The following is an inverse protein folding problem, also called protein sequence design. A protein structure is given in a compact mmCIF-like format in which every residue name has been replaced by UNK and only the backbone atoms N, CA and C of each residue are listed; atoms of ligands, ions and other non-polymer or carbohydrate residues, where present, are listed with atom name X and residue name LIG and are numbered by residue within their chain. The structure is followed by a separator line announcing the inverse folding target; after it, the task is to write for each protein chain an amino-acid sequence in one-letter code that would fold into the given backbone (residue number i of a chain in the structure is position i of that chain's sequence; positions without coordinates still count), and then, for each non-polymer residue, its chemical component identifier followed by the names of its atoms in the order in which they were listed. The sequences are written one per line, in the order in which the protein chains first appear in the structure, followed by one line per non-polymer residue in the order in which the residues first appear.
data_IF_607090738903
#
_entry.id   IF_607090738903
#
_cell.length_a   1.000
_cell.length_b   1.000
_cell.length_c   1.000
_cell.angle_alpha   90.00
_cell.angle_beta   90.00
_cell.angle_gamma   90.00
#
_symmetry.space_group_name_H-M   'P 1'
#
loop_
_entity.id
_entity.type
_entity.pdbx_description
1 polymer ?
2 non-polymer ?
3 non-polymer ?
4 non-polymer ?
5 non-polymer ?
6 water ?
#
# COMPACT_ATOMS: atom_id res chain seq x y z
N UNK A 25 -18.70 13.88 -24.71
CA UNK A 25 -18.60 12.80 -23.74
C UNK A 25 -18.85 11.45 -24.40
N UNK A 26 -18.33 10.39 -23.79
CA UNK A 26 -18.55 9.04 -24.28
C UNK A 26 -19.89 8.50 -23.82
N UNK A 27 -20.57 7.72 -24.67
CA UNK A 27 -21.85 7.12 -24.28
C UNK A 27 -21.68 6.14 -23.12
N UNK A 28 -22.59 6.18 -22.17
CA UNK A 28 -22.51 5.29 -21.02
C UNK A 28 -22.67 3.85 -21.42
N UNK A 29 -21.91 2.96 -20.77
CA UNK A 29 -22.05 1.54 -20.99
C UNK A 29 -23.45 1.09 -20.59
N UNK A 30 -24.07 0.24 -21.42
CA UNK A 30 -25.43 -0.20 -21.14
C UNK A 30 -25.67 -1.61 -21.65
N UNK A 31 -26.37 -2.42 -20.86
CA UNK A 31 -26.68 -3.78 -21.28
C UNK A 31 -27.65 -3.76 -22.45
N UNK A 32 -27.55 -4.77 -23.30
CA UNK A 32 -28.38 -4.85 -24.50
C UNK A 32 -27.75 -4.16 -25.69
N UNK A 33 -26.57 -3.58 -25.48
CA UNK A 33 -25.89 -2.83 -26.53
C UNK A 33 -24.83 -3.67 -27.24
N UNK A 34 -24.78 -3.56 -28.56
CA UNK A 34 -23.75 -4.22 -29.36
C UNK A 34 -22.55 -3.30 -29.52
N UNK A 35 -21.37 -3.80 -29.15
CA UNK A 35 -20.14 -3.01 -29.25
C UNK A 35 -19.18 -3.60 -30.27
N UNK A 36 -18.44 -2.73 -30.95
CA UNK A 36 -17.38 -3.17 -31.85
C UNK A 36 -16.02 -2.93 -31.20
N UNK A 37 -15.00 -3.64 -31.68
CA UNK A 37 -13.64 -3.42 -31.22
C UNK A 37 -13.25 -1.96 -31.42
N UNK A 38 -12.74 -1.34 -30.37
CA UNK A 38 -12.33 0.06 -30.47
C UNK A 38 -13.37 1.03 -29.95
N UNK A 39 -14.60 0.55 -29.73
CA UNK A 39 -15.67 1.38 -29.18
C UNK A 39 -15.30 1.88 -27.78
N UNK A 40 -15.54 3.15 -27.52
CA UNK A 40 -15.24 3.74 -26.22
C UNK A 40 -16.52 4.11 -25.48
N UNK A 41 -16.66 3.62 -24.25
CA UNK A 41 -17.83 3.94 -23.45
C UNK A 41 -17.42 4.58 -22.12
N UNK A 42 -18.39 5.20 -21.45
CA UNK A 42 -18.16 5.75 -20.13
C UNK A 42 -18.75 4.83 -19.06
N UNK A 43 -17.97 4.59 -18.00
CA UNK A 43 -18.42 3.75 -16.90
C UNK A 43 -17.70 4.17 -15.63
N UNK A 44 -18.47 4.38 -14.56
CA UNK A 44 -17.96 4.97 -13.33
C UNK A 44 -17.23 6.29 -13.61
N UNK A 45 -17.75 7.04 -14.57
CA UNK A 45 -17.18 8.31 -15.02
C UNK A 45 -15.75 8.17 -15.52
N UNK A 46 -15.45 7.02 -16.11
CA UNK A 46 -14.15 6.79 -16.72
C UNK A 46 -14.34 6.07 -18.06
N UNK A 47 -13.31 6.08 -18.88
CA UNK A 47 -13.39 5.44 -20.19
C UNK A 47 -12.80 4.04 -20.27
N UNK A 48 -13.42 3.25 -21.14
CA UNK A 48 -12.96 1.92 -21.45
C UNK A 48 -13.10 1.69 -22.96
N UNK A 49 -12.11 1.03 -23.54
CA UNK A 49 -12.14 0.70 -24.95
C UNK A 49 -12.42 -0.78 -25.14
N UNK A 50 -13.34 -1.10 -26.04
CA UNK A 50 -13.73 -2.48 -26.29
C UNK A 50 -12.60 -3.29 -26.94
N UNK A 51 -12.34 -4.48 -26.40
CA UNK A 51 -11.33 -5.38 -26.91
C UNK A 51 -11.92 -6.38 -27.89
N UNK A 52 -13.22 -6.64 -27.74
CA UNK A 52 -13.90 -7.67 -28.49
C UNK A 52 -15.25 -7.17 -28.98
N UNK A 53 -15.58 -7.43 -30.24
CA UNK A 53 -16.91 -7.14 -30.75
C UNK A 53 -17.91 -8.07 -30.06
N UNK A 54 -18.85 -7.48 -29.32
CA UNK A 54 -19.78 -8.27 -28.53
C UNK A 54 -20.99 -7.45 -28.12
N UNK A 55 -22.01 -8.15 -27.62
CA UNK A 55 -23.16 -7.51 -27.02
C UNK A 55 -23.12 -7.72 -25.50
N UNK A 56 -23.39 -6.66 -24.74
CA UNK A 56 -23.51 -6.79 -23.31
C UNK A 56 -24.91 -7.30 -22.97
N UNK A 57 -25.09 -8.62 -23.06
CA UNK A 57 -26.41 -9.23 -22.89
C UNK A 57 -27.00 -8.90 -21.53
N UNK A 58 -28.31 -8.66 -21.50
CA UNK A 58 -28.99 -8.26 -20.28
C UNK A 58 -28.90 -9.36 -19.22
N UNK A 59 -28.56 -8.97 -18.00
CA UNK A 59 -28.47 -9.91 -16.89
C UNK A 59 -27.12 -10.60 -16.75
N UNK A 60 -26.21 -10.32 -17.68
CA UNK A 60 -24.90 -10.96 -17.67
C UNK A 60 -23.89 -10.19 -16.82
N UNK A 61 -24.14 -8.89 -16.64
CA UNK A 61 -23.26 -8.00 -15.89
C UNK A 61 -21.81 -8.00 -16.40
N UNK A 62 -21.65 -7.95 -17.72
CA UNK A 62 -20.32 -7.85 -18.32
C UNK A 62 -19.84 -6.41 -18.38
N UNK A 63 -19.87 -5.72 -17.24
CA UNK A 63 -19.52 -4.31 -17.22
C UNK A 63 -17.99 -4.13 -17.30
N UNK A 64 -17.54 -2.97 -17.79
CA UNK A 64 -16.10 -2.72 -17.98
C UNK A 64 -15.23 -2.93 -16.74
N UNK A 65 -15.74 -2.64 -15.55
CA UNK A 65 -14.94 -2.80 -14.33
C UNK A 65 -14.81 -4.27 -13.95
N UNK A 66 -15.73 -5.09 -14.44
CA UNK A 66 -15.74 -6.51 -14.09
C UNK A 66 -15.21 -7.39 -15.22
N UNK A 67 -14.92 -6.82 -16.38
CA UNK A 67 -14.63 -7.64 -17.54
C UNK A 67 -13.42 -7.18 -18.36
N UNK A 68 -12.20 -7.49 -17.88
CA UNK A 68 -10.96 -7.11 -18.56
C UNK A 68 -10.73 -7.88 -19.86
N UNK A 69 -11.43 -8.98 -20.08
CA UNK A 69 -11.32 -9.65 -21.37
C UNK A 69 -12.15 -8.92 -22.43
N UNK A 70 -13.02 -8.02 -22.00
CA UNK A 70 -13.89 -7.28 -22.91
C UNK A 70 -13.52 -5.80 -23.02
N UNK A 71 -13.02 -5.24 -21.92
CA UNK A 71 -12.76 -3.81 -21.85
C UNK A 71 -11.39 -3.50 -21.27
N UNK A 72 -10.69 -2.56 -21.90
CA UNK A 72 -9.46 -2.02 -21.33
C UNK A 72 -9.66 -0.54 -21.01
N UNK A 73 -9.19 -0.11 -19.82
CA UNK A 73 -9.31 1.30 -19.42
C UNK A 73 -8.61 2.23 -20.39
N UNK A 74 -9.23 3.35 -20.73
CA UNK A 74 -8.62 4.31 -21.63
C UNK A 74 -9.50 4.64 -22.82
N UNK A 75 -9.07 5.63 -23.61
CA UNK A 75 -9.82 6.07 -24.78
C UNK A 75 -10.62 7.34 -24.53
N UNK A 76 -11.12 7.94 -25.62
CA UNK A 76 -11.96 9.12 -25.53
C UNK A 76 -12.80 9.29 -26.78
N UNK A 77 -13.82 10.14 -26.69
CA UNK A 77 -14.69 10.43 -27.83
C UNK A 77 -14.84 11.94 -28.01
N UNK A 99 12.38 15.17 11.44
CA UNK A 99 12.90 14.29 10.41
C UNK A 99 14.33 13.86 10.68
N UNK A 100 15.14 13.80 9.62
CA UNK A 100 14.69 14.15 8.28
C UNK A 100 14.59 12.92 7.38
N UNK A 101 13.40 12.66 6.87
CA UNK A 101 13.22 11.53 5.96
C UNK A 101 13.52 11.94 4.52
N UNK A 102 13.44 10.97 3.63
CA UNK A 102 13.52 11.22 2.19
C UNK A 102 12.35 12.12 1.78
N UNK A 103 12.62 13.13 0.95
CA UNK A 103 11.55 14.03 0.52
C UNK A 103 10.56 13.38 -0.45
N UNK A 104 9.29 13.31 -0.06
CA UNK A 104 8.23 12.93 -0.99
C UNK A 104 6.94 13.62 -0.57
N UNK A 105 5.87 13.44 -1.35
CA UNK A 105 4.64 14.21 -1.18
C UNK A 105 4.20 14.31 0.28
N UNK A 106 4.07 15.54 0.77
CA UNK A 106 3.70 15.80 2.15
C UNK A 106 2.42 15.06 2.52
N UNK A 107 1.42 15.16 1.65
CA UNK A 107 0.20 14.39 1.80
C UNK A 107 0.10 13.44 0.62
N UNK A 108 0.52 12.21 0.85
CA UNK A 108 0.76 11.27 -0.24
C UNK A 108 -0.37 10.27 -0.44
N UNK A 109 -0.59 9.91 -1.70
CA UNK A 109 -1.40 8.76 -2.06
C UNK A 109 -0.45 7.64 -2.47
N UNK A 110 -0.43 6.57 -1.69
CA UNK A 110 0.44 5.43 -1.93
C UNK A 110 -0.39 4.28 -2.49
N UNK A 111 0.09 3.66 -3.57
CA UNK A 111 -0.63 2.55 -4.17
C UNK A 111 0.29 1.46 -4.70
N UNK A 112 -0.23 0.24 -4.74
CA UNK A 112 0.53 -0.90 -5.25
C UNK A 112 0.24 -1.16 -6.73
N UNK A 113 1.31 -1.33 -7.49
CA UNK A 113 1.24 -1.61 -8.92
C UNK A 113 1.49 -3.11 -9.15
N UNK A 114 0.53 -3.80 -9.75
CA UNK A 114 0.65 -5.25 -9.96
C UNK A 114 1.72 -5.61 -10.96
N UNK A 115 2.78 -6.27 -10.50
CA UNK A 115 3.77 -6.85 -11.41
C UNK A 115 3.33 -8.26 -11.79
N UNK A 116 2.05 -8.38 -12.13
CA UNK A 116 1.45 -9.68 -12.43
C UNK A 116 0.03 -9.50 -12.98
N UNK A 117 -0.56 -10.60 -13.46
CA UNK A 117 -1.95 -10.60 -13.90
C UNK A 117 -2.82 -11.23 -12.82
N UNK A 118 -4.04 -10.71 -12.66
CA UNK A 118 -4.97 -11.24 -11.68
C UNK A 118 -6.39 -10.84 -12.11
N UNK A 119 -7.44 -11.11 -11.30
CA UNK A 119 -8.75 -10.74 -11.85
C UNK A 119 -8.96 -9.26 -12.17
N UNK A 120 -8.04 -8.38 -11.78
CA UNK A 120 -8.13 -6.97 -12.16
C UNK A 120 -7.79 -6.78 -13.63
N UNK A 121 -7.19 -7.80 -14.22
CA UNK A 121 -6.66 -7.71 -15.57
C UNK A 121 -5.17 -7.91 -15.55
N UNK A 122 -4.55 -7.81 -16.72
CA UNK A 122 -3.10 -7.96 -16.84
C UNK A 122 -2.38 -6.74 -16.28
N UNK A 123 -1.07 -6.87 -16.11
CA UNK A 123 -0.24 -5.73 -15.75
C UNK A 123 -0.28 -4.71 -16.88
N UNK A 124 0.05 -3.46 -16.57
CA UNK A 124 0.08 -2.41 -17.57
C UNK A 124 1.34 -1.57 -17.34
N UNK A 125 1.83 -0.92 -18.42
CA UNK A 125 3.07 -0.13 -18.34
C UNK A 125 3.10 0.91 -17.22
N UNK A 126 4.23 0.97 -16.50
CA UNK A 126 4.40 1.88 -15.38
C UNK A 126 4.20 3.35 -15.77
N UNK A 127 4.51 3.66 -17.03
CA UNK A 127 4.36 5.01 -17.55
C UNK A 127 2.92 5.51 -17.49
N UNK A 128 1.96 4.59 -17.46
CA UNK A 128 0.55 4.95 -17.54
C UNK A 128 -0.10 5.14 -16.16
N UNK A 129 0.66 4.96 -15.10
CA UNK A 129 0.15 5.20 -13.75
C UNK A 129 -0.22 6.66 -13.60
N UNK A 130 -1.45 6.93 -13.15
CA UNK A 130 -2.00 8.28 -13.18
C UNK A 130 -1.26 9.22 -12.22
N UNK A 131 -1.33 10.51 -12.52
CA UNK A 131 -0.62 11.52 -11.75
C UNK A 131 -1.12 11.65 -10.31
N UNK A 132 -2.26 11.05 -10.01
CA UNK A 132 -2.83 11.12 -8.66
C UNK A 132 -2.03 10.31 -7.65
N UNK A 133 -1.18 9.39 -8.13
CA UNK A 133 -0.38 8.57 -7.25
C UNK A 133 0.96 9.24 -6.94
N UNK A 134 1.33 9.28 -5.66
CA UNK A 134 2.56 9.94 -5.24
C UNK A 134 3.68 8.93 -4.97
N UNK A 135 3.29 7.74 -4.51
CA UNK A 135 4.25 6.66 -4.33
C UNK A 135 3.73 5.42 -5.03
N UNK A 136 4.50 4.92 -5.98
CA UNK A 136 4.14 3.74 -6.73
C UNK A 136 4.91 2.53 -6.20
N UNK A 137 4.20 1.60 -5.58
CA UNK A 137 4.86 0.45 -4.96
C UNK A 137 4.74 -0.79 -5.83
N UNK A 138 5.87 -1.21 -6.38
CA UNK A 138 5.91 -2.36 -7.30
C UNK A 138 5.76 -3.68 -6.53
N UNK A 139 4.72 -4.42 -6.87
CA UNK A 139 4.37 -5.66 -6.19
C UNK A 139 4.42 -6.86 -7.14
N UNK A 140 5.34 -7.80 -6.93
CA UNK A 140 6.27 -7.83 -5.80
C UNK A 140 7.65 -8.31 -6.24
N UNK A 141 8.60 -8.27 -5.32
CA UNK A 141 9.85 -9.00 -5.49
C UNK A 141 9.62 -10.46 -5.11
N UNK A 142 10.50 -11.34 -5.54
CA UNK A 142 10.38 -12.76 -5.21
C UNK A 142 11.45 -13.23 -4.25
N UNK A 143 11.04 -13.95 -3.21
CA UNK A 143 11.96 -14.72 -2.40
C UNK A 143 12.67 -15.75 -3.28
N UNK A 144 13.97 -15.89 -3.10
CA UNK A 144 14.75 -16.83 -3.91
C UNK A 144 15.58 -17.78 -3.04
N UNK A 145 15.74 -17.44 -1.77
CA UNK A 145 16.42 -18.29 -0.80
C UNK A 145 17.90 -18.54 -1.05
N UNK A 146 18.66 -18.73 0.03
CA UNK A 146 18.15 -18.51 1.37
C UNK A 146 18.55 -17.11 1.82
N UNK A 147 17.58 -16.21 1.85
CA UNK A 147 17.84 -14.81 2.10
C UNK A 147 17.85 -14.04 0.80
N UNK A 148 18.21 -14.73 -0.29
CA UNK A 148 18.23 -14.13 -1.62
C UNK A 148 16.86 -13.62 -2.08
N UNK A 149 16.89 -12.45 -2.72
CA UNK A 149 15.70 -11.87 -3.32
C UNK A 149 15.95 -11.62 -4.81
N UNK A 150 14.95 -11.85 -5.64
CA UNK A 150 15.06 -11.56 -7.06
C UNK A 150 13.88 -10.72 -7.54
N UNK A 151 14.02 -10.13 -8.72
CA UNK A 151 12.94 -9.40 -9.35
C UNK A 151 12.87 -9.70 -10.84
N UNK A 152 11.67 -10.01 -11.32
CA UNK A 152 11.47 -10.24 -12.75
C UNK A 152 10.22 -9.51 -13.22
N UNK A 153 10.40 -8.66 -14.23
CA UNK A 153 9.31 -7.84 -14.74
C UNK A 153 8.28 -8.64 -15.52
N UNK A 154 7.01 -8.36 -15.27
CA UNK A 154 5.94 -8.90 -16.11
C UNK A 154 6.05 -8.26 -17.49
N UNK A 155 6.20 -9.09 -18.54
CA UNK A 155 6.42 -8.59 -19.90
C UNK A 155 5.32 -7.67 -20.42
N UNK A 156 4.11 -7.78 -19.86
CA UNK A 156 3.01 -6.91 -20.25
C UNK A 156 3.30 -5.44 -19.89
N UNK A 157 4.25 -5.22 -18.99
CA UNK A 157 4.67 -3.87 -18.60
C UNK A 157 5.65 -3.30 -19.63
N UNK A 158 6.07 -4.14 -20.57
CA UNK A 158 7.06 -3.74 -21.56
C UNK A 158 8.40 -4.38 -21.25
N UNK A 159 9.44 -3.93 -21.96
CA UNK A 159 10.79 -4.44 -21.74
C UNK A 159 11.37 -3.89 -20.44
N UNK A 160 12.39 -4.55 -19.93
CA UNK A 160 13.09 -4.09 -18.73
C UNK A 160 13.69 -2.70 -18.95
N UNK A 161 14.19 -2.46 -20.16
CA UNK A 161 14.78 -1.17 -20.50
C UNK A 161 13.72 -0.06 -20.45
N UNK A 162 12.54 -0.35 -21.01
CA UNK A 162 11.46 0.62 -21.02
C UNK A 162 10.94 0.87 -19.61
N UNK A 163 10.82 -0.20 -18.83
CA UNK A 163 10.41 -0.13 -17.43
C UNK A 163 11.33 0.78 -16.63
N UNK A 164 12.64 0.66 -16.87
CA UNK A 164 13.63 1.47 -16.18
C UNK A 164 13.48 2.95 -16.59
N UNK A 165 13.16 3.19 -17.85
CA UNK A 165 12.88 4.55 -18.31
C UNK A 165 11.59 5.08 -17.69
N UNK A 166 10.60 4.22 -17.53
CA UNK A 166 9.33 4.61 -16.93
C UNK A 166 9.51 5.02 -15.47
N UNK A 167 10.38 4.31 -14.77
CA UNK A 167 10.71 4.65 -13.39
C UNK A 167 11.30 6.06 -13.31
N UNK A 168 12.29 6.35 -14.15
CA UNK A 168 12.91 7.67 -14.19
C UNK A 168 11.87 8.75 -14.51
N UNK A 169 11.00 8.47 -15.47
CA UNK A 169 10.01 9.46 -15.89
C UNK A 169 9.02 9.77 -14.77
N UNK A 170 8.65 8.76 -14.00
CA UNK A 170 7.76 8.97 -12.86
C UNK A 170 8.48 9.72 -11.74
N UNK A 171 9.75 9.40 -11.54
CA UNK A 171 10.55 10.09 -10.53
C UNK A 171 10.74 11.55 -10.92
N UNK A 172 10.89 11.80 -12.22
CA UNK A 172 11.04 13.16 -12.73
C UNK A 172 9.80 14.01 -12.43
N UNK A 173 8.67 13.36 -12.18
CA UNK A 173 7.44 14.05 -11.85
C UNK A 173 7.22 14.11 -10.33
N UNK A 174 8.23 13.73 -9.57
CA UNK A 174 8.17 13.80 -8.13
C UNK A 174 7.63 12.56 -7.43
N UNK A 175 7.33 11.51 -8.19
CA UNK A 175 6.85 10.27 -7.61
C UNK A 175 8.00 9.42 -7.09
N UNK A 176 7.71 8.60 -6.08
CA UNK A 176 8.65 7.58 -5.63
C UNK A 176 8.21 6.23 -6.19
N UNK A 177 9.19 5.41 -6.58
CA UNK A 177 8.91 4.06 -7.06
C UNK A 177 9.69 3.07 -6.22
N UNK A 178 8.98 2.28 -5.42
CA UNK A 178 9.65 1.40 -4.49
C UNK A 178 9.28 -0.06 -4.74
N UNK A 179 10.17 -0.97 -4.35
CA UNK A 179 9.98 -2.39 -4.56
C UNK A 179 9.42 -3.05 -3.30
N UNK A 180 8.29 -3.72 -3.42
CA UNK A 180 7.69 -4.35 -2.25
C UNK A 180 8.10 -5.81 -2.08
N UNK A 181 8.40 -6.17 -0.84
CA UNK A 181 8.64 -7.56 -0.47
C UNK A 181 7.33 -8.15 0.05
N UNK A 182 6.80 -9.13 -0.68
CA UNK A 182 5.55 -9.76 -0.29
C UNK A 182 4.97 -10.62 -1.39
N UNK A 183 3.66 -10.85 -1.33
CA UNK A 183 2.95 -11.60 -2.35
C UNK A 183 3.23 -13.09 -2.33
N UNK A 184 2.93 -13.74 -3.44
CA UNK A 184 2.99 -15.19 -3.54
C UNK A 184 4.35 -15.74 -3.09
N UNK A 185 5.42 -15.05 -3.46
CA UNK A 185 6.75 -15.41 -2.99
C UNK A 185 7.24 -14.41 -1.95
N UNK A 186 6.42 -14.14 -0.94
CA UNK A 186 6.75 -13.17 0.09
C UNK A 186 7.19 -13.82 1.40
N UNK A 187 7.72 -15.03 1.31
CA UNK A 187 8.21 -15.74 2.48
C UNK A 187 9.72 -15.62 2.58
N UNK A 188 10.20 -14.60 3.29
CA UNK A 188 11.62 -14.36 3.45
C UNK A 188 12.20 -15.10 4.65
N UNK A 189 13.34 -15.76 4.46
CA UNK A 189 14.04 -16.40 5.57
C UNK A 189 15.25 -15.58 6.01
N UNK A 190 15.23 -15.12 7.25
CA UNK A 190 16.36 -14.40 7.83
C UNK A 190 16.70 -15.00 9.19
N UNK A 191 17.22 -16.23 9.17
CA UNK A 191 17.46 -16.97 10.39
C UNK A 191 18.92 -16.95 10.84
N UNK A 192 19.82 -16.60 9.92
CA UNK A 192 21.25 -16.49 10.27
C UNK A 192 21.93 -15.36 9.49
N UNK A 193 23.19 -15.09 9.84
CA UNK A 193 23.93 -13.99 9.26
C UNK A 193 24.17 -14.17 7.75
N UNK A 194 24.23 -15.43 7.31
CA UNK A 194 24.45 -15.73 5.90
C UNK A 194 23.25 -15.31 5.06
N UNK A 195 22.06 -15.52 5.59
CA UNK A 195 20.84 -15.17 4.87
C UNK A 195 20.66 -13.66 4.84
N UNK A 196 21.02 -13.01 5.95
CA UNK A 196 21.00 -11.56 6.04
C UNK A 196 21.87 -10.95 4.94
N UNK A 197 23.07 -11.49 4.76
CA UNK A 197 23.98 -11.00 3.73
C UNK A 197 23.43 -11.20 2.33
N UNK A 198 22.81 -12.36 2.08
CA UNK A 198 22.19 -12.61 0.78
C UNK A 198 21.04 -11.64 0.51
N UNK A 199 20.27 -11.37 1.56
CA UNK A 199 19.18 -10.40 1.52
C UNK A 199 19.72 -9.03 1.11
N UNK A 200 20.71 -8.56 1.86
CA UNK A 200 21.29 -7.24 1.64
C UNK A 200 21.89 -7.11 0.24
N UNK A 201 22.76 -8.06 -0.12
CA UNK A 201 23.46 -8.01 -1.39
C UNK A 201 22.54 -8.09 -2.60
N UNK A 202 21.60 -9.05 -2.59
CA UNK A 202 20.73 -9.24 -3.75
C UNK A 202 19.80 -8.05 -3.96
N UNK A 203 19.25 -7.50 -2.87
CA UNK A 203 18.38 -6.34 -2.97
C UNK A 203 19.15 -5.10 -3.42
N UNK A 204 20.39 -4.98 -2.96
CA UNK A 204 21.26 -3.90 -3.41
C UNK A 204 21.43 -3.96 -4.92
N UNK A 205 21.64 -5.17 -5.43
CA UNK A 205 21.76 -5.37 -6.86
C UNK A 205 20.52 -4.97 -7.63
N UNK A 206 19.35 -5.30 -7.09
CA UNK A 206 18.09 -4.99 -7.75
C UNK A 206 17.84 -3.49 -7.76
N UNK A 207 17.95 -2.86 -6.60
CA UNK A 207 17.71 -1.43 -6.47
C UNK A 207 18.62 -0.60 -7.36
N UNK A 208 19.91 -0.94 -7.36
CA UNK A 208 20.88 -0.19 -8.15
C UNK A 208 20.67 -0.40 -9.65
N UNK A 209 20.23 -1.60 -10.03
CA UNK A 209 19.99 -1.90 -11.44
C UNK A 209 18.77 -1.16 -11.99
N UNK A 210 17.66 -1.21 -11.25
CA UNK A 210 16.41 -0.66 -11.76
C UNK A 210 16.20 0.80 -11.35
N UNK A 211 16.83 1.22 -10.26
CA UNK A 211 16.71 2.59 -9.81
C UNK A 211 15.50 2.82 -8.92
N UNK A 212 15.04 1.77 -8.26
CA UNK A 212 14.02 1.89 -7.22
C UNK A 212 14.51 2.83 -6.11
N UNK A 213 13.59 3.58 -5.51
CA UNK A 213 13.97 4.52 -4.46
C UNK A 213 14.20 3.82 -3.13
N UNK A 214 13.69 2.61 -3.00
CA UNK A 214 13.80 1.87 -1.76
C UNK A 214 12.84 0.69 -1.73
N UNK A 215 12.49 0.23 -0.53
CA UNK A 215 11.68 -0.97 -0.40
C UNK A 215 10.45 -0.78 0.50
N UNK A 216 9.48 -1.66 0.29
CA UNK A 216 8.29 -1.73 1.12
C UNK A 216 8.20 -3.12 1.73
N UNK A 217 7.93 -3.20 3.03
CA UNK A 217 7.80 -4.48 3.69
C UNK A 217 6.34 -4.91 3.82
N UNK A 218 5.95 -5.88 3.01
CA UNK A 218 4.61 -6.43 3.03
C UNK A 218 4.71 -7.94 3.13
N UNK A 219 5.60 -8.40 4.01
CA UNK A 219 6.04 -9.80 3.96
C UNK A 219 5.72 -10.63 5.20
N UNK A 220 4.97 -10.05 6.14
CA UNK A 220 4.86 -10.65 7.46
C UNK A 220 4.10 -11.96 7.49
N UNK A 221 3.18 -12.16 6.55
CA UNK A 221 2.27 -13.29 6.64
C UNK A 221 2.95 -14.61 6.31
N UNK A 222 3.95 -14.57 5.44
CA UNK A 222 4.68 -15.78 5.09
C UNK A 222 6.07 -15.90 5.69
N UNK A 223 6.50 -14.87 6.41
CA UNK A 223 7.88 -14.85 6.91
C UNK A 223 8.01 -15.22 8.38
N UNK A 224 6.92 -15.69 8.98
CA UNK A 224 6.95 -16.16 10.35
C UNK A 224 7.35 -15.07 11.33
N UNK A 225 6.77 -13.89 11.16
CA UNK A 225 7.06 -12.80 12.08
C UNK A 225 6.21 -12.96 13.32
N UNK A 226 6.80 -13.60 14.33
CA UNK A 226 6.17 -13.79 15.63
C UNK A 226 7.11 -13.30 16.72
N UNK A 227 6.56 -13.04 17.90
CA UNK A 227 7.36 -12.58 19.03
C UNK A 227 8.47 -13.55 19.38
N UNK A 228 9.70 -13.07 19.39
CA UNK A 228 10.84 -13.89 19.77
C UNK A 228 11.56 -14.56 18.62
N UNK A 229 11.00 -14.45 17.41
CA UNK A 229 11.61 -15.09 16.25
C UNK A 229 12.85 -14.32 15.81
N UNK A 230 13.89 -15.06 15.38
CA UNK A 230 15.15 -14.47 14.89
C UNK A 230 14.95 -13.46 13.76
N UNK A 231 13.91 -13.64 12.94
CA UNK A 231 13.66 -12.76 11.81
C UNK A 231 13.42 -11.31 12.26
N UNK A 232 12.84 -11.16 13.45
CA UNK A 232 12.52 -9.82 13.97
C UNK A 232 13.78 -8.96 14.11
N UNK A 233 14.82 -9.52 14.71
CA UNK A 233 16.09 -8.81 14.86
C UNK A 233 16.85 -8.74 13.54
N UNK A 234 16.86 -9.84 12.81
CA UNK A 234 17.64 -9.92 11.57
C UNK A 234 17.11 -9.01 10.47
N UNK A 235 15.80 -8.78 10.45
CA UNK A 235 15.20 -7.92 9.44
C UNK A 235 15.64 -6.47 9.62
N UNK A 236 15.64 -6.01 10.87
CA UNK A 236 16.08 -4.65 11.19
C UNK A 236 17.55 -4.47 10.80
N UNK A 237 18.37 -5.44 11.15
CA UNK A 237 19.78 -5.41 10.80
C UNK A 237 19.99 -5.41 9.30
N UNK A 238 19.20 -6.22 8.60
CA UNK A 238 19.30 -6.34 7.15
C UNK A 238 18.95 -5.03 6.45
N UNK A 239 17.86 -4.40 6.88
CA UNK A 239 17.42 -3.16 6.26
C UNK A 239 18.44 -2.03 6.52
N UNK A 240 18.96 -1.98 7.74
CA UNK A 240 19.99 -1.02 8.09
C UNK A 240 21.25 -1.16 7.24
N UNK A 241 21.67 -2.40 7.01
CA UNK A 241 22.86 -2.68 6.20
C UNK A 241 22.62 -2.31 4.75
N UNK A 242 21.43 -2.62 4.26
CA UNK A 242 21.05 -2.30 2.90
C UNK A 242 21.04 -0.79 2.69
N UNK A 243 20.43 -0.05 3.61
CA UNK A 243 20.37 1.40 3.48
C UNK A 243 21.76 2.03 3.54
N UNK A 244 22.62 1.47 4.39
CA UNK A 244 23.99 1.97 4.50
C UNK A 244 24.69 1.92 3.14
N UNK A 245 24.44 0.86 2.39
CA UNK A 245 25.02 0.68 1.06
C UNK A 245 24.39 1.63 0.03
N UNK A 246 23.10 1.91 0.20
CA UNK A 246 22.35 2.73 -0.75
C UNK A 246 22.53 4.24 -0.51
N UNK A 247 22.47 4.65 0.75
CA UNK A 247 22.60 6.06 1.09
C UNK A 247 21.31 6.66 1.62
N UNK A 248 21.37 7.92 2.05
CA UNK A 248 20.25 8.61 2.72
C UNK A 248 19.02 8.88 1.84
N UNK A 249 19.08 8.58 0.54
CA UNK A 249 17.88 8.69 -0.30
C UNK A 249 16.98 7.47 -0.15
N UNK A 250 17.46 6.46 0.58
CA UNK A 250 16.75 5.20 0.73
C UNK A 250 15.35 5.38 1.32
N UNK A 251 14.35 4.97 0.55
CA UNK A 251 12.96 5.01 0.98
C UNK A 251 12.60 3.71 1.68
N UNK A 252 11.95 3.81 2.83
CA UNK A 252 11.53 2.62 3.57
C UNK A 252 10.08 2.74 4.03
N UNK A 253 9.24 1.82 3.56
CA UNK A 253 7.87 1.77 4.05
C UNK A 253 7.52 0.39 4.59
N UNK A 254 6.50 0.35 5.43
CA UNK A 254 6.01 -0.90 6.01
C UNK A 254 4.50 -0.95 5.87
N UNK A 255 3.98 -2.13 5.53
CA UNK A 255 2.54 -2.30 5.45
C UNK A 255 2.04 -3.52 6.22
N UNK A 256 2.29 -3.56 7.54
CA UNK A 256 1.82 -4.73 8.29
C UNK A 256 0.34 -4.65 8.62
N UNK A 257 -0.31 -5.80 8.77
CA UNK A 257 -1.70 -5.86 9.20
C UNK A 257 -1.79 -5.47 10.66
N UNK A 258 -2.90 -4.86 11.07
CA UNK A 258 -2.93 -4.23 12.39
C UNK A 258 -2.77 -5.19 13.59
N UNK A 259 -3.10 -6.50 13.45
CA UNK A 259 -2.74 -7.35 14.61
C UNK A 259 -1.24 -7.37 14.92
N UNK A 260 -0.40 -7.19 13.90
CA UNK A 260 1.05 -7.21 14.10
C UNK A 260 1.56 -5.94 14.78
N UNK A 261 0.73 -4.90 14.80
CA UNK A 261 1.15 -3.61 15.34
C UNK A 261 0.28 -3.19 16.53
N UNK A 262 -0.85 -2.55 16.27
CA UNK A 262 -1.72 -2.06 17.33
C UNK A 262 -2.30 -3.20 18.16
N UNK A 263 -2.33 -4.40 17.59
CA UNK A 263 -2.76 -5.58 18.33
C UNK A 263 -1.96 -5.80 19.61
N UNK A 264 -0.72 -5.33 19.60
CA UNK A 264 0.16 -5.45 20.75
C UNK A 264 -0.37 -4.79 22.01
N UNK A 265 -1.24 -3.80 21.84
CA UNK A 265 -1.88 -3.11 22.95
C UNK A 265 -2.69 -4.09 23.79
N UNK A 266 -3.25 -5.09 23.12
CA UNK A 266 -4.25 -5.96 23.70
C UNK A 266 -3.70 -7.39 23.91
N UNK A 267 -2.72 -7.78 23.11
CA UNK A 267 -2.09 -9.09 23.22
C UNK A 267 -0.67 -9.06 22.67
N UNK A 268 0.26 -9.70 23.36
CA UNK A 268 1.65 -9.77 22.90
C UNK A 268 2.14 -11.21 22.88
N UNK A 269 2.16 -11.81 21.69
CA UNK A 269 2.52 -13.20 21.52
C UNK A 269 2.09 -13.65 20.14
N UNK A 270 2.80 -14.63 19.57
CA UNK A 270 2.55 -15.04 18.21
C UNK A 270 2.74 -13.85 17.29
N UNK A 271 1.84 -13.67 16.34
CA UNK A 271 1.91 -12.52 15.43
C UNK A 271 1.53 -11.21 16.08
N UNK A 272 0.79 -11.27 17.19
CA UNK A 272 0.22 -10.07 17.77
C UNK A 272 1.27 -9.20 18.46
N UNK A 273 1.40 -7.97 17.98
CA UNK A 273 2.41 -7.05 18.44
C UNK A 273 3.81 -7.38 17.93
N UNK A 274 3.92 -8.40 17.09
CA UNK A 274 5.22 -8.94 16.70
C UNK A 274 6.05 -7.97 15.85
N UNK A 275 5.39 -7.00 15.23
CA UNK A 275 6.07 -6.05 14.35
C UNK A 275 6.65 -4.85 15.10
N UNK A 276 6.24 -4.67 16.35
CA UNK A 276 6.59 -3.46 17.09
C UNK A 276 8.11 -3.25 17.29
N UNK A 277 8.87 -4.32 17.62
CA UNK A 277 10.31 -4.04 17.71
C UNK A 277 10.97 -3.80 16.35
N UNK A 278 10.34 -4.26 15.26
CA UNK A 278 10.85 -3.97 13.92
C UNK A 278 10.69 -2.49 13.60
N UNK A 279 9.51 -1.96 13.88
CA UNK A 279 9.25 -0.53 13.75
C UNK A 279 10.19 0.28 14.63
N UNK A 280 10.33 -0.14 15.87
CA UNK A 280 11.14 0.58 16.85
C UNK A 280 12.61 0.62 16.42
N UNK A 281 13.11 -0.52 15.96
CA UNK A 281 14.49 -0.62 15.51
C UNK A 281 14.81 0.19 14.27
N UNK A 282 13.79 0.45 13.45
CA UNK A 282 13.99 1.17 12.19
C UNK A 282 13.34 2.54 12.16
N UNK A 283 12.94 3.06 13.31
CA UNK A 283 12.15 4.28 13.36
C UNK A 283 12.88 5.49 12.77
N UNK A 284 14.21 5.52 12.90
CA UNK A 284 14.99 6.62 12.35
C UNK A 284 15.05 6.55 10.82
N UNK A 285 14.78 5.37 10.27
CA UNK A 285 14.89 5.15 8.83
C UNK A 285 13.53 5.07 8.15
N UNK A 286 12.47 4.91 8.93
CA UNK A 286 11.14 4.71 8.39
C UNK A 286 10.58 5.95 7.70
N UNK A 287 10.30 5.84 6.40
CA UNK A 287 9.71 6.94 5.66
C UNK A 287 8.22 7.05 5.96
N UNK A 288 7.52 5.92 5.88
CA UNK A 288 6.10 5.88 6.24
C UNK A 288 5.66 4.47 6.58
N UNK A 289 4.88 4.31 7.64
CA UNK A 289 4.20 3.05 7.87
C UNK A 289 2.71 3.25 7.61
N UNK A 290 2.16 2.41 6.74
CA UNK A 290 0.73 2.43 6.47
C UNK A 290 0.15 1.07 6.78
N UNK A 291 -0.34 0.94 8.01
CA UNK A 291 -0.94 -0.31 8.48
C UNK A 291 -2.16 -0.66 7.62
N UNK A 292 -2.31 -1.95 7.34
CA UNK A 292 -3.47 -2.42 6.60
C UNK A 292 -4.65 -2.57 7.53
N UNK A 293 -5.63 -1.68 7.39
CA UNK A 293 -6.82 -1.74 8.21
C UNK A 293 -7.93 -2.50 7.47
N UNK A 294 -7.58 -3.69 6.97
CA UNK A 294 -8.56 -4.54 6.33
C UNK A 294 -8.24 -6.01 6.53
N UNK A 295 -9.25 -6.85 6.29
CA UNK A 295 -9.14 -8.31 6.40
C UNK A 295 -8.89 -8.82 7.82
N UNK A 296 -8.96 -7.95 8.83
CA UNK A 296 -8.66 -8.40 10.18
C UNK A 296 -9.65 -7.93 11.25
N UNK A 297 -10.86 -7.60 10.81
CA UNK A 297 -11.90 -7.19 11.75
C UNK A 297 -11.59 -5.86 12.40
N UNK A 298 -12.29 -5.58 13.51
CA UNK A 298 -12.18 -4.32 14.20
C UNK A 298 -10.89 -4.13 14.96
N UNK A 299 -10.76 -2.97 15.60
CA UNK A 299 -9.52 -2.60 16.27
C UNK A 299 -9.77 -2.07 17.68
N UNK A 300 -9.08 -2.64 18.66
CA UNK A 300 -9.22 -2.17 20.03
C UNK A 300 -8.18 -1.09 20.33
N UNK A 301 -8.65 0.11 20.62
CA UNK A 301 -7.78 1.25 20.89
C UNK A 301 -8.07 1.80 22.28
N UNK A 302 -7.16 2.64 22.81
CA UNK A 302 -7.46 3.26 24.11
C UNK A 302 -8.42 4.46 24.01
N UNK A 303 -9.00 4.69 22.84
CA UNK A 303 -9.78 5.92 22.65
C UNK A 303 -11.29 5.67 22.66
N UNK A 304 -11.68 4.44 22.93
CA UNK A 304 -13.10 4.09 23.05
C UNK A 304 -13.27 2.88 23.96
N UNK A 305 -14.41 2.81 24.65
CA UNK A 305 -14.67 1.70 25.57
C UNK A 305 -14.82 0.38 24.81
N UNK A 306 -15.24 0.48 23.55
CA UNK A 306 -15.38 -0.70 22.69
C UNK A 306 -14.50 -0.60 21.46
N UNK A 307 -14.39 -1.70 20.72
CA UNK A 307 -13.56 -1.72 19.53
C UNK A 307 -14.07 -0.76 18.47
N UNK A 308 -13.17 -0.24 17.66
CA UNK A 308 -13.56 0.61 16.55
C UNK A 308 -13.92 -0.26 15.36
N UNK A 309 -15.08 0.02 14.76
CA UNK A 309 -15.62 -0.83 13.71
C UNK A 309 -14.78 -0.82 12.44
N UNK A 310 -14.63 -1.98 11.84
CA UNK A 310 -13.93 -2.12 10.57
C UNK A 310 -14.68 -1.33 9.50
N UNK A 311 -13.95 -0.53 8.73
CA UNK A 311 -14.54 0.27 7.68
C UNK A 311 -14.98 1.65 8.15
N UNK A 312 -14.71 1.95 9.43
CA UNK A 312 -15.05 3.27 9.95
C UNK A 312 -13.86 4.22 9.90
N UNK A 313 -14.16 5.50 9.81
CA UNK A 313 -13.18 6.57 9.90
C UNK A 313 -12.51 6.55 11.28
N UNK A 314 -13.31 6.29 12.31
CA UNK A 314 -12.79 6.20 13.67
C UNK A 314 -11.63 5.20 13.78
N UNK A 315 -11.79 4.03 13.15
CA UNK A 315 -10.74 3.03 13.18
C UNK A 315 -9.47 3.53 12.50
N UNK A 316 -9.65 4.22 11.39
CA UNK A 316 -8.52 4.79 10.68
C UNK A 316 -7.84 5.87 11.53
N UNK A 317 -8.65 6.72 12.14
CA UNK A 317 -8.13 7.78 13.00
C UNK A 317 -7.48 7.16 14.24
N UNK A 318 -8.16 6.20 14.84
CA UNK A 318 -7.68 5.54 16.03
C UNK A 318 -6.38 4.78 15.82
N UNK A 319 -6.31 4.00 14.75
CA UNK A 319 -5.10 3.26 14.42
C UNK A 319 -3.93 4.21 14.22
N UNK A 320 -4.19 5.33 13.56
CA UNK A 320 -3.16 6.32 13.30
C UNK A 320 -2.73 7.04 14.58
N UNK A 321 -3.68 7.32 15.47
CA UNK A 321 -3.37 7.94 16.75
C UNK A 321 -2.43 7.06 17.57
N UNK A 322 -2.71 5.76 17.62
CA UNK A 322 -1.88 4.85 18.39
C UNK A 322 -0.42 4.87 17.92
N UNK A 323 -0.23 4.97 16.61
CA UNK A 323 1.13 4.99 16.07
C UNK A 323 1.84 6.32 16.34
N UNK A 324 1.07 7.39 16.46
CA UNK A 324 1.66 8.71 16.68
C UNK A 324 1.84 9.03 18.17
N UNK A 325 0.83 8.73 18.98
CA UNK A 325 0.91 9.04 20.41
C UNK A 325 1.72 7.98 21.16
N UNK A 326 1.67 6.75 20.67
CA UNK A 326 2.26 5.63 21.39
C UNK A 326 1.20 4.96 22.24
N UNK A 327 1.53 3.77 22.75
CA UNK A 327 0.58 3.00 23.54
C UNK A 327 1.31 1.91 24.34
N UNK A 328 0.71 1.49 25.47
CA UNK A 328 1.32 0.41 26.25
C UNK A 328 1.19 -0.93 25.55
N UNK A 329 2.18 -1.80 25.77
CA UNK A 329 2.16 -3.13 25.18
C UNK A 329 1.81 -4.15 26.25
N UNK A 330 0.91 -5.07 25.93
CA UNK A 330 0.55 -6.14 26.88
C UNK A 330 1.71 -7.11 27.08
N UNK A 331 2.87 -6.55 27.41
CA UNK A 331 4.15 -7.27 27.47
C UNK A 331 4.22 -8.34 28.55
N UNK A 332 3.59 -8.06 29.68
CA UNK A 332 3.79 -8.84 30.89
C UNK A 332 4.75 -8.05 31.75
N UNK A 333 5.66 -7.35 31.09
CA UNK A 333 6.50 -6.34 31.74
C UNK A 333 5.73 -5.02 31.80
N UNK A 334 6.43 -3.92 31.56
CA UNK A 334 5.75 -2.62 31.46
C UNK A 334 6.13 -1.94 30.15
N UNK A 335 6.21 -2.73 29.09
CA UNK A 335 6.66 -2.24 27.79
C UNK A 335 5.74 -1.21 27.16
N UNK A 336 6.33 -0.37 26.32
CA UNK A 336 5.57 0.64 25.59
C UNK A 336 6.12 0.86 24.19
N UNK A 337 5.21 1.16 23.26
CA UNK A 337 5.61 1.60 21.93
C UNK A 337 5.70 3.11 21.89
N UNK A 338 6.88 3.63 21.56
CA UNK A 338 7.07 5.08 21.45
C UNK A 338 6.52 5.59 20.12
N UNK A 339 5.75 6.66 20.19
CA UNK A 339 5.07 7.20 19.03
C UNK A 339 6.01 7.66 17.91
N UNK A 340 5.48 7.67 16.69
CA UNK A 340 6.22 8.13 15.52
C UNK A 340 5.80 9.55 15.16
N UNK A 341 6.57 10.20 14.30
CA UNK A 341 6.16 11.49 13.76
C UNK A 341 4.96 11.30 12.84
N UNK A 342 4.06 12.29 12.80
CA UNK A 342 2.91 12.24 11.89
C UNK A 342 3.31 12.03 10.43
N UNK A 343 4.46 12.57 10.01
CA UNK A 343 4.90 12.42 8.63
C UNK A 343 5.34 10.99 8.33
N UNK A 344 5.41 10.15 9.35
CA UNK A 344 5.80 8.74 9.19
C UNK A 344 4.60 7.80 9.19
N UNK A 345 3.40 8.36 9.29
CA UNK A 345 2.23 7.53 9.47
C UNK A 345 1.16 7.81 8.41
N UNK A 346 0.63 6.74 7.83
CA UNK A 346 -0.48 6.79 6.91
C UNK A 346 -1.39 5.61 7.20
N UNK A 347 -2.59 5.57 6.61
CA UNK A 347 -3.43 4.40 6.80
C UNK A 347 -3.74 3.69 5.49
N UNK A 348 -3.75 2.35 5.55
CA UNK A 348 -4.00 1.52 4.39
C UNK A 348 -5.40 0.95 4.33
N UNK A 349 -6.05 1.09 3.18
CA UNK A 349 -7.43 0.66 2.98
C UNK A 349 -7.56 -0.07 1.64
N UNK A 350 -8.64 -0.82 1.44
CA UNK A 350 -8.90 -1.40 0.12
C UNK A 350 -9.36 -0.33 -0.87
N UNK A 351 -9.01 -0.44 -2.14
CA UNK A 351 -9.40 0.60 -3.10
C UNK A 351 -10.86 0.42 -3.51
N UNK A 352 -11.39 -0.79 -3.30
CA UNK A 352 -12.75 -1.11 -3.66
C UNK A 352 -13.12 -2.51 -3.20
N UNK A 353 -14.32 -2.95 -3.57
CA UNK A 353 -14.86 -4.22 -3.09
C UNK A 353 -14.06 -5.45 -3.51
N UNK A 354 -13.36 -5.38 -4.63
CA UNK A 354 -12.59 -6.52 -5.10
C UNK A 354 -11.19 -6.58 -4.51
N UNK A 355 -10.85 -5.57 -3.71
CA UNK A 355 -9.48 -5.43 -3.23
C UNK A 355 -9.19 -6.16 -1.92
N UNK A 356 -10.25 -6.60 -1.24
CA UNK A 356 -10.11 -7.24 0.07
C UNK A 356 -11.38 -7.99 0.42
N UNK A 357 -11.38 -8.65 1.58
CA UNK A 357 -12.55 -9.40 2.03
C UNK A 357 -13.39 -8.60 3.02
N UNK A 358 -12.78 -7.63 3.69
CA UNK A 358 -13.48 -6.78 4.64
C UNK A 358 -12.69 -5.51 4.87
N UNK A 359 -13.34 -4.48 5.40
CA UNK A 359 -12.66 -3.24 5.71
C UNK A 359 -12.77 -2.19 4.63
N UNK A 360 -13.76 -2.37 3.74
CA UNK A 360 -13.99 -1.44 2.65
C UNK A 360 -14.40 -0.07 3.15
N UNK A 361 -13.95 0.97 2.45
CA UNK A 361 -14.30 2.33 2.82
C UNK A 361 -14.73 3.13 1.59
N UNK A 362 -15.57 4.13 1.80
CA UNK A 362 -15.91 5.09 0.76
C UNK A 362 -14.86 6.18 0.71
N UNK A 363 -14.81 6.91 -0.39
CA UNK A 363 -13.92 8.05 -0.51
C UNK A 363 -14.24 9.10 0.55
N UNK A 364 -15.53 9.22 0.87
CA UNK A 364 -15.97 10.18 1.89
C UNK A 364 -15.42 9.82 3.26
N UNK A 365 -15.44 8.54 3.60
CA UNK A 365 -14.89 8.05 4.86
C UNK A 365 -13.41 8.40 4.97
N UNK A 366 -12.67 8.17 3.89
CA UNK A 366 -11.25 8.50 3.85
C UNK A 366 -11.06 10.00 4.08
N UNK A 367 -11.82 10.81 3.36
CA UNK A 367 -11.75 12.26 3.50
C UNK A 367 -12.01 12.70 4.94
N UNK A 368 -12.99 12.09 5.58
CA UNK A 368 -13.34 12.41 6.96
C UNK A 368 -12.19 12.09 7.91
N UNK A 369 -11.57 10.92 7.73
CA UNK A 369 -10.45 10.52 8.56
C UNK A 369 -9.26 11.47 8.38
N UNK A 370 -9.03 11.90 7.13
CA UNK A 370 -7.92 12.80 6.83
C UNK A 370 -8.08 14.17 7.49
N UNK A 371 -9.22 14.82 7.26
CA UNK A 371 -9.47 16.15 7.82
C UNK A 371 -9.50 16.12 9.34
N UNK A 372 -10.01 15.02 9.90
CA UNK A 372 -10.03 14.84 11.35
C UNK A 372 -8.60 14.80 11.89
N UNK A 373 -7.76 13.97 11.27
CA UNK A 373 -6.37 13.85 11.68
C UNK A 373 -5.59 15.14 11.47
N UNK A 374 -5.81 15.82 10.35
CA UNK A 374 -5.00 16.98 9.99
C UNK A 374 -5.47 18.30 10.62
N UNK A 375 -6.78 18.47 10.79
CA UNK A 375 -7.31 19.76 11.24
C UNK A 375 -8.31 19.65 12.39
N UNK A 376 -8.47 18.45 12.94
CA UNK A 376 -9.39 18.22 14.05
C UNK A 376 -10.84 18.55 13.71
N UNK A 377 -11.16 18.53 12.42
CA UNK A 377 -12.52 18.83 11.96
C UNK A 377 -13.18 17.61 11.32
N UNK A 378 -14.47 17.46 11.55
CA UNK A 378 -15.24 16.37 10.96
C UNK A 378 -14.99 15.03 11.61
N UNK A 379 -14.51 15.06 12.85
CA UNK A 379 -14.19 13.84 13.59
C UNK A 379 -15.44 13.11 14.06
N UNK A 380 -15.31 11.81 14.28
CA UNK A 380 -16.37 11.03 14.87
C UNK A 380 -16.22 11.00 16.38
N UNK A 381 -16.33 9.81 16.97
CA UNK A 381 -16.20 9.69 18.42
C UNK A 381 -14.74 9.59 18.83
N UNK A 382 -13.86 9.50 17.83
CA UNK A 382 -12.42 9.42 18.08
C UNK A 382 -11.73 10.68 17.55
N UNK A 383 -11.05 11.39 18.45
CA UNK A 383 -10.46 12.68 18.14
C UNK A 383 -8.99 12.73 18.57
N UNK A 384 -8.11 13.21 17.67
CA UNK A 384 -6.71 13.40 18.04
C UNK A 384 -6.56 14.41 19.17
N UNK A 385 -5.52 14.28 19.99
CA UNK A 385 -5.28 15.23 21.07
C UNK A 385 -4.97 16.60 20.49
N UNK A 386 -4.06 16.62 19.51
CA UNK A 386 -3.77 17.81 18.75
C UNK A 386 -3.83 17.49 17.26
N UNK A 387 -3.96 18.52 16.43
CA UNK A 387 -4.00 18.33 15.00
C UNK A 387 -2.64 17.86 14.48
N UNK A 388 -2.65 17.05 13.42
CA UNK A 388 -1.41 16.64 12.77
C UNK A 388 -1.38 17.15 11.35
N UNK A 389 -0.95 18.41 11.15
CA UNK A 389 -0.92 18.99 9.80
C UNK A 389 0.03 18.26 8.85
N UNK A 390 0.96 17.49 9.38
CA UNK A 390 1.93 16.78 8.54
C UNK A 390 1.63 15.28 8.41
N UNK A 391 0.42 14.85 8.77
CA UNK A 391 0.02 13.45 8.59
C UNK A 391 0.26 13.05 7.14
N UNK A 392 0.93 11.92 6.93
CA UNK A 392 1.46 11.57 5.61
C UNK A 392 0.38 11.22 4.58
N UNK A 393 -0.65 10.47 4.98
CA UNK A 393 -1.78 10.26 4.08
C UNK A 393 -2.39 8.87 4.00
N UNK A 394 -2.52 8.38 2.77
CA UNK A 394 -3.33 7.19 2.48
C UNK A 394 -2.59 6.17 1.60
N UNK A 395 -2.66 4.90 1.98
CA UNK A 395 -2.21 3.81 1.13
C UNK A 395 -3.39 2.96 0.68
N UNK A 396 -3.31 2.41 -0.53
CA UNK A 396 -4.35 1.51 -1.04
C UNK A 396 -3.82 0.33 -1.82
N UNK A 397 -4.46 -0.82 -1.61
CA UNK A 397 -4.42 -1.91 -2.57
C UNK A 397 -5.68 -1.77 -3.43
N UNK A 398 -5.54 -1.39 -4.70
CA UNK A 398 -4.27 -1.19 -5.38
C UNK A 398 -4.45 -0.21 -6.53
N UNK A 399 -3.34 0.19 -7.14
CA UNK A 399 -3.37 1.02 -8.34
C UNK A 399 -4.15 0.32 -9.46
N UNK A 400 -3.88 -0.98 -9.65
CA UNK A 400 -4.55 -1.74 -10.71
C UNK A 400 -6.05 -1.90 -10.49
N UNK A 401 -6.46 -2.21 -9.27
CA UNK A 401 -7.89 -2.34 -8.99
C UNK A 401 -8.57 -0.99 -9.13
N UNK A 402 -7.89 0.08 -8.71
CA UNK A 402 -8.44 1.43 -8.85
C UNK A 402 -8.61 1.78 -10.32
N UNK A 403 -7.62 1.44 -11.13
CA UNK A 403 -7.66 1.67 -12.57
C UNK A 403 -8.80 0.89 -13.24
N UNK A 404 -8.91 -0.39 -12.88
CA UNK A 404 -9.94 -1.25 -13.44
C UNK A 404 -11.34 -0.74 -13.07
N UNK A 405 -11.46 -0.18 -11.86
CA UNK A 405 -12.75 0.30 -11.37
C UNK A 405 -13.08 1.73 -11.82
N UNK A 406 -12.17 2.35 -12.58
CA UNK A 406 -12.41 3.67 -13.13
C UNK A 406 -11.90 4.82 -12.29
N UNK A 407 -10.82 4.59 -11.55
CA UNK A 407 -10.18 5.61 -10.71
C UNK A 407 -11.14 6.19 -9.68
N UNK A 408 -12.08 5.37 -9.20
CA UNK A 408 -13.09 5.84 -8.26
C UNK A 408 -12.53 6.10 -6.87
N UNK A 409 -11.34 5.56 -6.60
CA UNK A 409 -10.68 5.82 -5.33
C UNK A 409 -9.66 6.95 -5.49
N UNK A 410 -8.74 6.79 -6.44
CA UNK A 410 -7.64 7.74 -6.59
C UNK A 410 -8.07 9.17 -6.87
N UNK A 411 -9.10 9.34 -7.70
CA UNK A 411 -9.51 10.71 -8.07
C UNK A 411 -10.03 11.50 -6.87
N UNK A 412 -11.05 10.99 -6.14
CA UNK A 412 -11.50 11.84 -5.03
C UNK A 412 -10.53 11.88 -3.85
N UNK A 413 -9.79 10.81 -3.61
CA UNK A 413 -8.90 10.77 -2.47
C UNK A 413 -7.68 11.68 -2.68
N UNK A 414 -7.13 11.69 -3.90
CA UNK A 414 -6.04 12.61 -4.20
C UNK A 414 -6.51 14.06 -4.07
N UNK A 415 -7.76 14.32 -4.47
CA UNK A 415 -8.32 15.66 -4.35
C UNK A 415 -8.41 16.07 -2.86
N UNK A 416 -8.80 15.12 -2.02
CA UNK A 416 -8.88 15.38 -0.58
C UNK A 416 -7.50 15.66 0.02
N UNK A 417 -6.53 14.84 -0.34
CA UNK A 417 -5.15 15.05 0.10
C UNK A 417 -4.62 16.39 -0.36
N UNK A 418 -5.06 16.81 -1.54
CA UNK A 418 -4.61 18.02 -2.21
C UNK A 418 -5.27 19.27 -1.62
N UNK A 419 -6.14 19.07 -0.62
CA UNK A 419 -7.01 20.09 -0.03
C UNK A 419 -8.03 20.56 -1.04
X LIG B 1 -12.22 13.88 -20.74
X LIG B 1 -13.08 13.82 -22.01
X LIG B 1 -13.69 12.43 -22.17
X LIG B 1 -12.60 11.36 -22.09
X LIG B 1 -11.79 11.53 -20.82
X LIG B 1 -10.64 10.55 -20.71
X LIG B 1 -14.04 16.02 -22.58
X LIG B 1 -15.23 16.93 -22.45
X LIG B 1 -14.13 14.82 -21.98
X LIG B 1 -11.64 15.14 -20.63
X LIG B 1 -14.35 12.34 -23.42
X LIG B 1 -13.19 10.08 -22.09
X LIG B 1 -11.22 12.84 -20.78
X LIG B 1 -9.41 11.14 -21.11
X LIG B 1 -13.03 16.37 -23.19
X LIG C 1 -13.83 -8.74 -1.83
X LIG D 1 1.32 -6.79 5.23
X LIG E 1 -6.73 -12.24 6.68
X LIG E 1 -8.05 -12.26 5.97
X LIG E 1 -9.29 -12.64 6.71
X LIG E 1 -9.40 -14.12 6.71
X LIG E 1 -10.49 -12.05 6.01
X LIG E 1 -11.33 -11.05 6.73
X LIG E 1 -5.73 -11.64 6.19
X LIG E 1 -6.60 -12.81 7.79
X LIG E 1 -8.77 -14.82 7.55
X LIG E 1 -10.10 -14.69 5.84
X LIG E 1 -11.93 -10.12 6.13
X LIG E 1 -11.46 -11.16 7.98
X LIG E 1 -9.20 -12.18 8.01
X LIG F 1 -3.37 -8.62 2.01
X LIG F 1 -4.06 -8.47 0.70
X LIG F 1 -3.27 -8.02 -0.48
X LIG F 1 -2.54 -9.19 -1.05
X LIG F 1 -2.24 -6.99 -0.10
X LIG F 1 -2.61 -5.78 0.70
X LIG F 1 -3.83 -8.07 3.04
X LIG F 1 -2.30 -9.27 2.11
X LIG F 1 -3.05 -10.33 -0.99
X LIG F 1 -1.42 -9.03 -1.59
X LIG F 1 -2.75 -4.67 0.14
X LIG F 1 -2.77 -5.84 1.95
X LIG F 1 -4.13 -7.51 -1.43
X LIG G 1 1.41 -9.99 0.56
X LIG G 1 0.56 -11.11 1.01
X LIG G 1 1.00 -11.94 2.17
X LIG G 1 1.98 -12.95 1.70
X LIG G 1 -0.15 -12.72 2.68
X LIG G 1 -1.46 -12.06 2.94
X LIG G 1 2.66 -10.13 0.60
X LIG G 1 0.91 -8.91 0.17
X LIG G 1 2.11 -13.12 0.47
X LIG G 1 2.65 -13.65 2.51
X LIG G 1 -2.22 -11.87 1.96
X LIG G 1 -1.80 -11.71 4.10
X LIG G 1 1.53 -11.15 3.17
X LIG H 1 -19.55 4.73 8.48
X LIG H 1 -19.00 5.31 9.74
X LIG H 1 -18.11 6.50 9.64
X LIG H 1 -17.59 6.62 8.24
X LIG H 1 -16.93 6.34 10.54
X LIG H 1 -16.78 7.14 11.79
X LIG H 1 -20.61 5.20 7.97
X LIG H 1 -18.96 3.76 7.91
X LIG H 1 -16.83 5.73 7.79
X LIG H 1 -17.91 7.60 7.52
X LIG H 1 -16.73 8.40 11.71
X LIG H 1 -16.69 6.56 12.91
X LIG H 1 -18.80 7.65 9.97
#
# INVERSE_FOLDING_TARGET
MRRTTGRAIAMAMLLALGQHAWAAACPGWAEGTAYKVGDVVSYNNANYTALVAHTAYVGANWNPAASPTLWTPGGSCAGGDPTPPTPPNPPTPPSPPPGNTVPFAKHALVGYWHNFANPSGSAFPLSQVSADWDVIVVAFADDAGNGNVSFTLDPAAGSAAQFIQDIRAQQAKGKKVVLSLGGQNGSVTLNNATQVQNFVNSLYGILTQYGFDGIDLDLESGSGIVVGAPVVSNLVSAVKQLKAKIGPNFYLSMAPEHPYVQGGFVAYGGNWGAYLPIIDGLRDDLSVIHVQYYNNGGLYTPYSTGVLAEGSADMLVGGSKMLIEGFPIANGASGSFKGLRPDQVAFGVPSGRSSANSGFVTADTVAKALTCLTTLQGCGSVKPAQAYPAFRGVMTWSINWDRRDGYTFSRPVAASLRQQPVAAQAGKKKAARATRTAW
NAG C1 C2 C3 C4 C5 C6 C7 C8 N2 O1 O3 O4 O5 O6 O7
MG MG
CA CA
FLC CAC CA CB CBC CG CGC OA1 OA2 OB1 OB2 OG1 OG2 OHB
FLC CAC CA CB CBC CG CGC OA1 OA2 OB1 OB2 OG1 OG2 OHB
FLC CAC CA CB CBC CG CGC OA1 OA2 OB1 OB2 OG1 OG2 OHB
FLC CAC CA CB CBC CG CGC OA1 OA2 OB1 OB2 OG1 OG2 OHB
#
